data_IF_670838199050
#
_entry.id   IF_670838199050
#
_cell.length_a   1.000
_cell.length_b   1.000
_cell.length_c   1.000
_cell.angle_alpha   90.00
_cell.angle_beta   90.00
_cell.angle_gamma   90.00
#
_symmetry.space_group_name_H-M   'P 1'
#
loop_
_entity.id
_entity.type
_entity.pdbx_description
1 polymer ?
#
# COMPACT_ATOMS: atom_id res chain seq x y z
N UNK A 1 22.06 -11.40 7.35
CA UNK A 1 22.01 -9.69 7.32
C UNK A 1 22.63 -9.52 8.94
N UNK A 2 23.39 -9.21 9.26
CA UNK A 2 24.00 -8.09 10.60
C UNK A 2 23.12 -7.44 11.20
N UNK A 3 22.60 -7.75 13.01
CA UNK A 3 21.65 -6.87 13.54
C UNK A 3 21.71 -5.09 13.12
N UNK A 4 23.09 -4.98 13.04
CA UNK A 4 22.57 -3.58 12.77
C UNK A 4 21.90 -2.88 11.26
N UNK A 5 22.37 -4.18 10.65
CA UNK A 5 22.07 -3.70 9.14
C UNK A 5 20.24 -3.86 8.96
N UNK A 6 19.83 -5.17 9.78
CA UNK A 6 18.29 -5.15 10.09
C UNK A 6 17.29 -3.61 11.19
N UNK A 7 18.35 -3.52 12.20
CA UNK A 7 18.27 -2.12 12.89
C UNK A 7 17.75 -0.98 11.94
N UNK A 8 18.88 -0.38 11.18
CA UNK A 8 18.48 0.29 9.97
C UNK A 8 17.55 0.12 9.15
N UNK A 9 17.90 -1.17 8.19
CA UNK A 9 16.24 -1.13 7.50
C UNK A 9 14.82 -0.91 7.91
N UNK A 10 14.77 -1.43 9.48
CA UNK A 10 13.63 -1.49 10.26
C UNK A 10 13.26 0.13 9.92
N UNK A 11 14.19 0.42 10.71
CA UNK A 11 14.30 2.15 10.70
C UNK A 11 13.93 2.56 9.51
N UNK A 12 14.23 2.56 8.38
CA UNK A 12 14.40 2.71 6.69
C UNK A 12 12.52 2.29 6.79
N UNK A 13 12.15 1.91 6.88
CA UNK A 13 10.53 0.90 6.77
C UNK A 13 9.65 1.53 8.03
N UNK A 14 10.44 2.00 8.73
CA UNK A 14 9.37 2.33 9.48
C UNK A 14 9.04 3.66 9.54
N UNK A 15 9.70 4.51 9.47
CA UNK A 15 9.77 5.93 8.60
C UNK A 15 8.81 5.96 7.59
N UNK A 16 9.28 5.39 6.10
CA UNK A 16 8.71 5.70 4.62
C UNK A 16 7.55 4.76 4.29
N UNK A 17 7.08 3.80 5.66
CA UNK A 17 5.96 3.00 5.42
C UNK A 17 4.76 4.14 5.54
N UNK A 18 4.74 5.47 6.14
CA UNK A 18 3.47 6.31 6.70
C UNK A 18 4.19 7.96 6.16
N UNK A 19 5.16 7.81 5.70
CA UNK A 19 5.30 8.95 4.58
C UNK A 19 5.27 8.39 2.90
N UNK A 20 4.47 9.37 2.28
CA UNK A 20 4.10 8.89 0.86
C UNK A 20 5.49 9.03 0.01
N UNK A 21 6.38 8.30 0.38
CA UNK A 21 7.84 8.11 0.20
C UNK A 21 8.39 6.65 -0.66
N UNK A 22 7.48 5.62 -0.84
CA UNK A 22 7.47 4.25 -1.04
C UNK A 22 8.98 3.55 -0.09
N UNK A 23 8.35 2.44 1.25
CA UNK A 23 9.26 2.36 1.66
C UNK A 23 9.81 0.87 0.89
N UNK A 24 9.07 0.24 0.11
CA UNK A 24 9.71 -0.73 -0.67
C UNK A 24 10.95 -0.42 -1.51
N UNK A 25 10.44 0.86 -2.22
CA UNK A 25 11.77 1.77 -3.35
C UNK A 25 13.11 1.83 -2.06
N UNK A 26 12.58 2.46 -0.90
CA UNK A 26 13.61 2.54 0.52
C UNK A 26 14.65 1.09 0.44
N UNK A 27 13.75 0.37 0.53
CA UNK A 27 14.38 -0.75 1.55
C UNK A 27 15.43 -1.85 0.01
N UNK A 28 14.51 -2.01 -1.00
CA UNK A 28 15.33 -2.15 -2.26
C UNK A 28 16.92 -1.33 -2.26
N UNK A 29 16.97 -0.30 -2.29
CA UNK A 29 18.20 0.32 -2.21
C UNK A 29 18.92 0.04 -0.76
N UNK A 30 18.53 0.40 0.16
CA UNK A 30 18.48 -0.32 1.27
C UNK A 30 19.50 -1.37 1.34
N UNK A 31 19.27 -2.32 0.88
CA UNK A 31 19.36 -3.81 1.18
C UNK A 31 20.14 -3.89 -0.01
N UNK A 32 20.41 -3.18 -1.01
CA UNK A 32 21.05 -3.48 -2.41
C UNK A 32 22.64 -2.60 -1.96
N UNK A 33 22.67 -1.56 -1.01
CA UNK A 33 23.88 -1.02 -0.63
C UNK A 33 24.57 -1.61 0.53
N UNK A 34 23.89 -2.58 1.41
CA UNK A 34 24.14 -3.81 2.52
C UNK A 34 24.56 -5.13 1.71
N UNK A 35 24.36 -5.29 0.37
CA UNK A 35 24.82 -6.24 -0.65
C UNK A 35 23.63 -7.47 0.10
N UNK A 36 22.63 -7.31 0.72
CA UNK A 36 21.61 -8.52 1.02
C UNK A 36 20.78 -8.32 0.08
N UNK A 37 20.79 -10.15 -0.35
CA UNK A 37 19.94 -10.57 -1.73
C UNK A 37 19.57 -12.14 -0.77
N UNK A 38 18.38 -11.99 -1.66
CA UNK A 38 18.13 -13.86 -1.60
C UNK A 38 16.98 -13.79 -0.83
N UNK A 39 16.77 -15.32 0.01
CA UNK A 39 15.77 -15.13 1.00
C UNK A 39 15.75 -14.69 2.24
N UNK A 40 16.91 -14.28 2.73
CA UNK A 40 17.15 -13.43 3.92
C UNK A 40 16.61 -11.90 3.71
N UNK A 41 16.60 -11.34 2.49
CA UNK A 41 15.87 -10.29 2.05
C UNK A 41 14.68 -10.29 2.34
N UNK A 42 14.15 -11.50 1.61
CA UNK A 42 12.87 -11.51 1.66
C UNK A 42 11.78 -11.98 2.63
N UNK A 43 12.66 -12.76 4.24
CA UNK A 43 12.40 -13.09 5.53
C UNK A 43 11.98 -11.79 5.99
N UNK A 44 13.04 -10.95 5.78
CA UNK A 44 12.96 -9.73 6.76
C UNK A 44 12.37 -8.52 6.03
N UNK A 45 11.71 -8.34 4.42
CA UNK A 45 11.09 -7.75 4.10
C UNK A 45 9.30 -7.99 4.62
N UNK A 46 9.25 -8.85 4.71
CA UNK A 46 7.87 -9.79 5.45
C UNK A 46 7.81 -9.37 6.41
N UNK A 47 8.63 -9.52 7.53
CA UNK A 47 8.47 -8.74 8.83
C UNK A 47 8.41 -7.69 9.24
N UNK A 48 9.08 -6.57 8.26
CA UNK A 48 8.79 -5.71 8.45
C UNK A 48 7.71 -5.03 7.66
N UNK A 49 6.90 -5.49 7.09
CA UNK A 49 5.52 -5.17 6.78
C UNK A 49 4.35 -6.27 7.75
N UNK A 50 4.89 -6.63 8.12
CA UNK A 50 3.82 -7.44 9.16
C UNK A 50 3.93 -6.52 10.27
N UNK A 51 4.69 -6.11 11.11
CA UNK A 51 5.26 -5.32 11.97
C UNK A 51 4.24 -3.75 11.49
N UNK A 52 4.62 -3.58 10.12
CA UNK A 52 3.99 -1.88 10.19
C UNK A 52 2.07 -2.27 10.05
N UNK A 53 1.78 -3.46 9.75
CA UNK A 53 0.55 -3.25 9.31
C UNK A 53 -0.04 -3.00 10.73
N UNK A 54 0.84 -4.25 11.65
CA UNK A 54 0.14 -4.38 13.24
C UNK A 54 0.07 -2.84 13.97
N UNK A 55 1.08 -2.02 13.71
CA UNK A 55 1.25 -0.28 14.09
C UNK A 55 0.30 0.43 13.09
N UNK A 56 -0.36 -0.30 12.03
CA UNK A 56 -1.29 0.78 11.36
C UNK A 56 -2.59 0.48 12.10
N UNK A 57 -2.81 -0.81 12.38
CA UNK A 57 -4.33 -1.31 12.77
C UNK A 57 -3.75 -1.00 14.34
N UNK A 58 -2.97 -0.75 14.89
CA UNK A 58 -3.33 -0.25 16.50
C UNK A 58 -3.01 1.14 16.53
N UNK A 59 -2.93 2.34 15.46
CA UNK A 59 -2.95 3.65 15.51
C UNK A 59 -4.56 4.13 14.67
N UNK A 60 -5.03 3.23 13.93
CA UNK A 60 -6.15 3.45 13.40
C UNK A 60 -7.55 2.59 13.86
N UNK A 61 -7.06 2.35 15.26
CA UNK A 61 -8.44 1.43 16.12
C UNK A 61 -9.25 2.15 16.00
N UNK A 62 -9.18 3.58 16.51
CA UNK A 62 -10.87 4.81 16.54
C UNK A 62 -11.45 4.69 15.62
N UNK A 63 -10.54 4.86 14.13
CA UNK A 63 -11.19 4.45 13.10
C UNK A 63 -12.34 2.85 12.13
N UNK A 64 -11.24 1.68 12.76
CA UNK A 64 -11.23 0.32 12.68
C UNK A 64 -12.86 0.50 13.49
N UNK A 65 -12.98 0.59 15.06
CA UNK A 65 -13.96 0.81 15.72
C UNK A 65 -15.38 1.41 15.43
N UNK A 66 -15.24 2.86 14.80
CA UNK A 66 -16.09 3.56 14.09
C UNK A 66 -16.76 2.53 12.81
N UNK A 67 -15.92 2.04 11.98
CA UNK A 67 -16.42 1.45 10.82
C UNK A 67 -17.07 0.11 11.25
N UNK A 68 -16.64 -0.58 12.12
CA UNK A 68 -17.53 -2.14 12.90
C UNK A 68 -18.97 -1.48 13.28
N UNK A 69 -18.57 -0.36 14.69
CA UNK A 69 -19.72 0.02 15.21
C UNK A 69 -21.00 0.59 13.64
N UNK A 70 -20.77 0.73 12.87
CA UNK A 70 -21.71 1.46 12.12
C UNK A 70 -22.03 0.36 11.45
N UNK A 71 -21.66 -0.33 10.64
CA UNK A 71 -21.41 -1.48 9.94
C UNK A 71 -22.56 -2.31 9.96
N UNK A 72 -22.76 -2.52 11.54
CA UNK A 72 -23.58 -3.72 12.40
C UNK A 72 -25.02 -3.22 13.06
N UNK A 73 -25.05 -1.63 12.12
CA UNK A 73 -26.72 -1.32 11.85
C UNK A 73 -27.35 -1.53 11.10
N UNK A 74 -26.45 -2.02 10.15
CA UNK A 74 -27.46 -2.43 8.92
C UNK A 74 -28.12 -1.62 8.02
N UNK A 75 -27.56 -0.45 7.96
CA UNK A 75 -28.13 0.96 7.69
C UNK A 75 -26.97 1.62 6.47
N UNK A 76 -27.66 2.40 5.59
CA UNK A 76 -26.96 2.99 4.83
C UNK A 76 -26.21 4.55 5.54
N UNK A 77 -25.55 4.28 5.93
CA UNK A 77 -24.67 5.42 7.42
C UNK A 77 -23.48 5.78 6.58
N UNK A 78 -22.81 6.98 7.21
CA UNK A 78 -21.54 7.16 6.77
C UNK A 78 -20.06 6.28 6.59
N UNK A 79 -20.24 5.16 7.52
CA UNK A 79 -19.52 3.98 7.89
C UNK A 79 -19.78 3.12 6.65
N UNK A 80 -21.00 2.56 6.22
CA UNK A 80 -21.05 1.65 5.31
C UNK A 80 -20.61 2.54 4.07
N UNK A 81 -20.69 3.93 3.50
CA UNK A 81 -20.54 4.62 2.61
C UNK A 81 -19.06 4.25 2.37
N UNK A 82 -18.08 4.32 3.41
CA UNK A 82 -17.05 4.04 3.85
C UNK A 82 -16.18 2.73 3.13
N UNK A 83 -16.92 1.93 3.98
CA UNK A 83 -16.66 0.48 3.64
C UNK A 83 -16.93 0.26 1.99
N UNK A 84 -18.05 1.05 1.17
CA UNK A 84 -18.45 0.57 -0.15
C UNK A 84 -16.88 1.13 -0.76
N UNK A 85 -16.51 2.69 -0.71
CA UNK A 85 -15.60 3.21 -0.74
C UNK A 85 -14.67 2.67 -0.91
N UNK A 86 -14.34 1.71 0.04
CA UNK A 86 -12.84 0.87 -0.17
C UNK A 86 -12.58 -0.34 -0.79
N UNK A 87 -14.42 -0.78 -0.69
CA UNK A 87 -14.29 -2.10 -1.82
C UNK A 87 -14.50 -1.70 -2.86
N UNK A 88 -14.64 -0.78 -3.61
CA UNK A 88 -14.43 0.10 -4.79
C UNK A 88 -13.56 0.00 -5.20
N UNK A 89 -12.52 0.95 -4.06
CA UNK A 89 -11.07 1.20 -4.71
C UNK A 89 -10.23 -0.38 -5.06
N UNK A 90 -10.85 -1.56 -4.37
CA UNK A 90 -10.31 -2.74 -4.72
C UNK A 90 -9.94 -3.34 -5.88
N UNK A 91 -11.21 -2.63 -6.29
CA UNK A 91 -11.76 -3.40 -7.76
C UNK A 91 -11.18 -3.48 -8.90
N UNK A 92 -9.54 -1.92 -8.54
CA UNK A 92 -8.70 -2.16 -9.99
C UNK A 92 -7.53 -2.89 -9.62
N UNK A 93 -7.22 -3.11 -8.82
CA UNK A 93 -6.21 -3.69 -8.04
C UNK A 93 -6.58 -5.30 -8.03
N UNK A 94 -7.48 -5.38 -7.27
CA UNK A 94 -7.90 -6.89 -7.77
C UNK A 94 -7.70 -7.71 -9.22
N UNK A 95 -7.88 -6.85 -9.63
CA UNK A 95 -8.19 -7.54 -11.73
C UNK A 95 -6.66 -6.97 -11.87
N UNK A 96 -5.87 -6.47 -11.49
CA UNK A 96 -4.19 -6.52 -11.78
C UNK A 96 -3.75 -7.85 -11.46
N UNK A 97 -3.98 -8.21 -10.05
CA UNK A 97 -3.52 -9.10 -8.88
C UNK A 97 -3.69 -10.48 -9.44
N UNK A 98 -5.12 -10.81 -10.09
CA UNK A 98 -5.55 -12.10 -10.89
C UNK A 98 -4.94 -12.03 -12.30
N UNK A 99 -5.23 -11.01 -13.01
CA UNK A 99 -4.88 -11.25 -14.66
C UNK A 99 -3.36 -10.82 -14.95
N UNK A 100 -3.08 -9.94 -14.20
CA UNK A 100 -1.28 -9.47 -14.72
C UNK A 100 -0.25 -9.51 -13.49
N UNK A 101 -0.62 -10.84 -12.59
CA UNK A 101 0.57 -11.35 -11.68
C UNK A 101 1.84 -11.42 -12.67
N UNK A 102 1.75 -11.93 -13.30
CA UNK A 102 2.96 -12.65 -14.14
C UNK A 102 3.91 -11.35 -14.97
N UNK A 103 3.31 -10.62 -15.24
CA UNK A 103 4.16 -8.93 -15.37
C UNK A 103 4.03 -8.52 -14.64
N UNK A 104 3.92 -8.46 -13.58
CA UNK A 104 4.25 -7.63 -12.14
C UNK A 104 5.82 -8.01 -11.79
N UNK A 105 5.69 -9.51 -11.58
CA UNK A 105 6.33 -10.14 -10.63
C UNK A 105 7.62 -10.15 -11.69
N UNK A 106 7.73 -10.26 -13.29
CA UNK A 106 8.74 -9.79 -14.36
C UNK A 106 9.09 -8.11 -14.33
N UNK A 107 8.81 -7.36 -13.73
CA UNK A 107 9.03 -5.92 -13.17
C UNK A 107 9.90 -6.13 -12.16
N UNK A 108 9.51 -6.82 -11.15
CA UNK A 108 10.24 -6.81 -9.99
C UNK A 108 11.34 -7.24 -10.66
N UNK A 109 11.84 -8.37 -10.70
CA UNK A 109 13.20 -8.96 -11.26
C UNK A 109 14.11 -7.59 -11.60
N UNK A 110 13.30 -6.76 -12.64
CA UNK A 110 14.35 -5.61 -13.80
C UNK A 110 15.44 -4.69 -13.26
N UNK A 111 15.53 -4.64 -11.53
CA UNK A 111 16.72 -4.32 -11.16
C UNK A 111 15.98 -2.73 -10.38
N UNK A 112 17.43 -2.04 -9.61
CA UNK A 112 17.31 -0.76 -9.25
C UNK A 112 16.87 0.14 -10.02
N UNK A 113 17.67 0.47 -11.43
CA UNK A 113 16.85 1.25 -12.45
C UNK A 113 15.39 1.46 -12.47
N UNK A 114 14.43 0.73 -12.47
CA UNK A 114 13.15 0.62 -12.30
C UNK A 114 12.44 1.84 -10.88
N UNK A 115 12.89 0.76 -9.85
CA UNK A 115 13.02 1.53 -9.05
C UNK A 115 13.10 3.00 -8.78
N UNK A 116 14.17 3.19 -9.36
CA UNK A 116 14.67 4.79 -8.99
C UNK A 116 13.66 5.96 -9.83
N UNK A 117 13.43 5.26 -11.24
CA UNK A 117 12.15 5.74 -11.93
C UNK A 117 10.96 6.22 -11.45
N UNK A 118 10.68 5.17 -10.80
CA UNK A 118 9.37 4.88 -9.82
C UNK A 118 9.44 5.92 -8.85
N UNK A 119 10.22 5.76 -7.85
CA UNK A 119 10.70 7.26 -7.11
C UNK A 119 10.50 8.47 -7.86
N UNK A 120 11.38 8.85 -8.93
CA UNK A 120 11.05 9.86 -9.41
C UNK A 120 9.51 10.12 -9.34
N UNK A 121 8.56 9.38 -10.14
CA UNK A 121 7.85 9.48 -10.70
C UNK A 121 6.66 9.89 -9.35
N UNK A 122 7.16 9.20 -8.12
CA UNK A 122 6.21 9.71 -6.74
C UNK A 122 6.39 10.75 -6.41
N UNK A 123 7.95 11.60 -6.23
CA UNK A 123 8.21 12.54 -6.58
C UNK A 123 6.98 13.56 -7.17
N UNK A 124 7.32 13.51 -8.73
CA UNK A 124 6.84 14.36 -9.57
C UNK A 124 5.34 14.47 -9.25
N UNK A 125 4.74 13.14 -8.67
CA UNK A 125 2.94 13.00 -8.50
C UNK A 125 2.84 13.62 -6.87
N UNK A 126 3.81 13.86 -6.10
CA UNK A 126 3.55 14.74 -4.75
C UNK A 126 3.23 15.93 -5.07
N UNK A 127 4.86 16.41 -5.83
CA UNK A 127 4.75 17.65 -6.03
C UNK A 127 4.16 18.30 -6.87
N UNK A 128 3.45 17.78 -8.12
CA UNK A 128 2.36 18.36 -8.80
C UNK A 128 0.75 18.40 -7.91
N UNK A 129 0.94 17.20 -7.18
CA UNK A 129 -0.41 17.41 -6.05
C UNK A 129 -0.23 18.81 -4.72
N UNK A 130 1.09 19.21 -4.27
CA UNK A 130 1.10 20.08 -3.55
C UNK A 130 0.73 21.13 -3.97
N UNK A 131 1.13 21.65 -5.74
CA UNK A 131 1.00 23.23 -5.92
C UNK A 131 -0.40 23.42 -6.53
N UNK A 132 -1.39 22.04 -7.14
CA UNK A 132 -2.64 21.96 -7.69
C UNK A 132 -3.75 21.98 -6.64
N UNK A 133 -4.02 22.60 -6.04
CA UNK A 133 -4.88 22.56 -4.72
C UNK A 133 -6.68 23.06 -5.30
N UNK A 134 -7.14 21.92 -6.30
CA UNK A 134 -8.82 22.29 -6.30
C UNK A 134 -9.82 22.39 -5.48
N UNK A 135 -10.84 22.89 -5.40
CA UNK A 135 -11.50 23.35 -4.41
C UNK A 135 -12.16 21.69 -3.24
N UNK A 136 -12.26 21.91 -2.34
CA UNK A 136 -12.02 20.88 -1.17
C UNK A 136 -13.43 20.11 -1.14
N UNK A 137 -13.56 18.78 -1.29
CA UNK A 137 -14.76 17.86 -0.89
C UNK A 137 -14.51 17.73 0.30
N UNK A 138 -15.49 17.38 1.10
CA UNK A 138 -15.75 17.07 2.46
C UNK A 138 -16.00 15.50 2.39
N UNK A 139 -16.09 14.70 1.30
CA UNK A 139 -16.34 13.28 1.69
C UNK A 139 -16.18 12.83 -0.04
N UNK A 140 -15.31 11.92 0.30
CA UNK A 140 -14.95 10.83 -0.77
C UNK A 140 -15.93 10.12 -1.87
N UNK A 141 -15.84 10.44 -3.07
CA UNK A 141 -17.40 9.83 -4.09
C UNK A 141 -16.72 8.43 -3.94
N UNK A 142 -17.90 7.75 -4.34
CA UNK A 142 -17.33 6.80 -5.43
C UNK A 142 -17.26 6.54 -6.73
N UNK A 143 -16.79 7.60 -7.45
CA UNK A 143 -16.42 8.03 -8.46
C UNK A 143 -14.35 8.00 -8.43
N UNK A 144 -14.34 9.01 -7.06
CA UNK A 144 -13.18 9.23 -6.54
C UNK A 144 -12.55 7.83 -5.94
N UNK A 145 -13.42 7.24 -5.13
CA UNK A 145 -12.68 6.06 -4.91
C UNK A 145 -12.11 4.77 -5.36
N UNK A 146 -13.12 4.84 -6.85
CA UNK A 146 -12.95 4.23 -8.00
C UNK A 146 -11.15 4.63 -8.82
N UNK A 147 -11.15 6.18 -9.13
CA UNK A 147 -9.77 6.48 -9.48
C UNK A 147 -8.83 6.32 -8.50
N UNK A 148 -9.08 6.60 -7.48
CA UNK A 148 -7.82 6.19 -6.60
C UNK A 148 -7.53 4.66 -6.16
N UNK A 149 -8.66 4.07 -6.39
CA UNK A 149 -8.10 2.51 -6.60
C UNK A 149 -7.61 2.51 -7.91
N UNK A 150 -7.34 3.02 -9.30
CA UNK A 150 -6.74 3.19 -10.36
C UNK A 150 -5.56 3.21 -10.08
N UNK A 151 -5.00 3.85 -9.01
CA UNK A 151 -3.57 4.89 -9.09
C UNK A 151 -3.01 3.71 -7.68
N UNK A 152 -3.83 3.14 -6.91
CA UNK A 152 -3.43 2.18 -6.14
C UNK A 152 -2.72 0.78 -7.33
N UNK A 153 -3.74 0.40 -8.29
CA UNK A 153 -3.26 -0.64 -9.01
C UNK A 153 -2.17 -0.11 -9.80
N UNK A 154 -2.27 1.00 -10.43
CA UNK A 154 -0.76 1.15 -10.66
C UNK A 154 0.72 1.41 -10.02
N UNK A 155 0.40 1.76 -8.74
CA UNK A 155 1.39 1.03 -7.54
C UNK A 155 1.80 -0.02 -7.40
N UNK A 156 1.30 -0.93 -7.81
CA UNK A 156 2.03 -2.03 -7.94
C UNK A 156 3.46 -2.35 -8.00
N UNK A 157 3.94 -1.11 -9.21
CA UNK A 157 4.83 -1.40 -9.69
C UNK A 157 6.06 -0.55 -8.42
N UNK A 158 7.10 -1.59 -8.65
CA UNK A 158 8.27 -1.72 -7.66
C UNK A 158 8.57 -0.01 -7.60
N UNK A 159 9.12 0.76 -6.33
CA UNK A 159 9.51 2.19 -5.87
C UNK A 159 8.52 3.17 -6.24
N UNK A 160 6.98 2.62 -7.20
CA UNK A 160 5.79 3.73 -6.90
C UNK A 160 5.20 3.75 -5.89
N UNK A 161 5.18 4.87 -5.06
CA UNK A 161 4.36 5.06 -3.43
C UNK A 161 2.98 4.72 -3.70
N UNK A 162 2.33 3.77 -2.88
CA UNK A 162 1.14 3.21 -2.86
C UNK A 162 0.12 4.34 -2.45
N UNK A 163 1.21 4.91 -1.18
CA UNK A 163 0.33 6.04 -0.49
C UNK A 163 0.45 6.96 -1.05
N UNK A 164 1.56 7.51 -1.38
CA UNK A 164 1.63 8.78 -2.40
C UNK A 164 0.88 8.80 -3.82
N UNK A 165 0.79 7.80 -4.35
CA UNK A 165 -0.18 7.83 -5.85
C UNK A 165 -1.45 7.63 -5.09
N UNK A 166 -2.11 7.12 -3.90
CA UNK A 166 -3.48 7.19 -3.85
C UNK A 166 -3.37 8.75 -3.03
N UNK A 167 -2.97 9.42 -2.47
CA UNK A 167 -3.24 10.68 -1.34
C UNK A 167 -3.20 11.22 -2.75
N UNK A 168 -2.16 11.91 -3.41
CA UNK A 168 -1.85 12.46 -4.70
C UNK A 168 -2.86 12.91 -5.52
N UNK A 169 -3.28 11.40 -6.26
CA UNK A 169 -4.92 11.15 -6.60
C UNK A 169 -5.94 11.90 -6.28
N UNK A 170 -6.16 11.65 -4.95
CA UNK A 170 -6.81 12.21 -4.07
C UNK A 170 -7.15 13.53 -3.61
N UNK A 171 -5.96 14.10 -3.50
CA UNK A 171 -6.27 15.17 -3.66
C UNK A 171 -6.13 16.48 -4.72
N UNK A 172 -5.76 16.05 -6.09
CA UNK A 172 -5.78 16.00 -7.69
C UNK A 172 -7.73 16.31 -7.84
N UNK A 173 -8.38 15.43 -7.11
CA UNK A 173 -9.91 14.74 -7.14
C UNK A 173 -10.36 16.21 -6.55
N UNK A 174 -9.65 16.75 -5.26
CA UNK A 174 -10.20 17.79 -4.38
C UNK A 174 -10.82 17.02 -3.47
N UNK A 175 -10.37 15.88 -3.07
CA UNK A 175 -10.81 15.24 -1.83
C UNK A 175 -9.63 15.79 -0.09
N UNK A 176 -10.43 15.92 1.42
CA UNK A 176 -9.78 16.35 2.24
C UNK A 176 -8.79 15.91 2.33
N UNK A 177 -7.79 16.00 2.82
CA UNK A 177 -5.84 15.61 3.10
C UNK A 177 -6.12 14.57 4.20
N UNK A 178 -6.78 14.67 4.94
CA UNK A 178 -6.70 14.32 6.38
C UNK A 178 -7.78 12.95 6.17
N UNK A 179 -8.66 12.80 5.87
CA UNK A 179 -9.76 11.91 5.43
C UNK A 179 -9.04 10.94 4.47
N UNK A 180 -8.21 11.60 3.47
CA UNK A 180 -7.22 11.08 2.28
C UNK A 180 -6.10 10.13 2.57
N UNK A 181 -5.79 10.51 3.58
CA UNK A 181 -4.60 9.67 4.55
C UNK A 181 -4.99 8.65 5.25
N UNK A 182 -6.02 8.84 6.14
CA UNK A 182 -7.19 7.78 6.67
C UNK A 182 -7.20 6.65 5.45
N UNK A 183 -8.22 6.87 4.89
CA UNK A 183 -8.68 6.18 3.45
C UNK A 183 -7.41 6.09 3.13
N UNK A 184 -6.51 5.63 2.35
CA UNK A 184 -4.77 5.50 1.73
C UNK A 184 -4.13 4.15 2.52
N UNK A 185 -4.74 4.47 4.61
CA UNK A 185 -3.92 3.59 4.59
C UNK A 185 -5.48 1.86 5.06
N UNK A 186 -6.40 2.80 5.50
CA UNK A 186 -7.40 2.26 5.46
C UNK A 186 -7.79 0.41 4.37
N UNK A 187 -7.68 1.28 3.48
CA UNK A 187 -8.03 0.87 2.15
C UNK A 187 -6.99 -0.50 1.64
N UNK A 188 -5.79 -0.50 2.04
CA UNK A 188 -5.00 -1.35 2.10
C UNK A 188 -4.87 -2.61 2.95
N UNK A 189 -5.33 -2.61 4.06
CA UNK A 189 -5.98 -3.41 5.26
C UNK A 189 -6.45 -4.85 4.32
N UNK A 190 -7.32 -4.70 3.74
CA UNK A 190 -7.97 -6.04 2.86
C UNK A 190 -7.12 -6.35 2.48
N UNK A 191 -6.68 -6.21 1.32
CA UNK A 191 -5.86 -6.94 0.50
C UNK A 191 -4.77 -7.67 1.16
N UNK A 192 -3.94 -6.79 2.11
CA UNK A 192 -3.14 -7.50 3.14
C UNK A 192 -3.05 -8.51 3.70
N UNK A 193 -3.86 -8.33 4.66
CA UNK A 193 -4.61 -9.45 5.27
C UNK A 193 -5.82 -11.20 4.09
N UNK A 194 -5.75 -10.32 3.06
CA UNK A 194 -6.73 -11.44 2.01
C UNK A 194 -4.94 -11.84 1.72
N UNK A 195 -4.24 -11.65 1.17
CA UNK A 195 -3.05 -12.03 0.94
C UNK A 195 -2.26 -13.01 1.98
N UNK A 196 -2.64 -12.69 3.25
CA UNK A 196 -1.68 -13.07 3.62
C UNK A 196 -2.78 -14.60 4.78
N UNK A 197 -3.71 -14.20 4.31
CA UNK A 197 -4.44 -15.35 4.68
C UNK A 197 -4.86 -16.56 3.64
N UNK A 198 -4.43 -16.41 2.31
CA UNK A 198 -4.02 -16.93 1.00
C UNK A 198 -2.97 -17.81 1.29
N UNK A 199 -1.83 -16.97 1.60
CA UNK A 199 -0.50 -17.88 1.81
C UNK A 199 -0.31 -18.57 2.86
N UNK A 200 -1.19 -17.94 4.34
CA UNK A 200 -1.47 -19.35 5.50
C UNK A 200 -2.21 -20.71 4.78
N UNK A 201 -2.74 -20.48 3.70
CA UNK A 201 -4.01 -21.69 3.55
C UNK A 201 -2.74 -22.36 2.39
N UNK A 202 -2.07 -21.39 2.03
CA UNK A 202 -1.29 -22.39 0.75
C UNK A 202 -0.47 -23.30 1.54
N UNK A 203 0.61 -22.78 2.57
CA UNK A 203 1.54 -23.26 3.80
C UNK A 203 0.97 -24.26 4.21
N UNK A 204 0.08 -24.62 4.92
CA UNK A 204 -1.09 -25.58 5.52
C UNK A 204 -1.64 -26.85 4.17
N UNK A 205 -1.37 -26.37 3.24
CA UNK A 205 -1.56 -27.30 2.01
C UNK A 205 -0.08 -27.91 1.38
N UNK A 206 1.20 -27.39 2.04
CA UNK A 206 2.57 -27.96 1.33
C UNK A 206 2.53 -27.40 0.12
N UNK A 207 2.22 -26.81 -0.88
CA UNK A 207 2.25 -25.57 -1.94
C UNK A 207 3.10 -24.52 -1.25
N UNK A 208 4.52 -24.37 -2.34
CA UNK A 208 5.07 -23.57 -2.50
C UNK A 208 4.95 -22.21 -2.52
N UNK A 209 5.04 -21.52 -1.40
CA UNK A 209 4.32 -19.82 -1.44
C UNK A 209 5.59 -19.17 -2.16
N UNK A 210 5.08 -19.16 -3.44
CA UNK A 210 5.71 -17.86 -4.34
C UNK A 210 5.09 -16.04 -3.45
N UNK A 211 5.93 -15.66 -2.50
CA UNK A 211 5.98 -14.57 -2.20
C UNK A 211 5.89 -13.41 -3.39
N UNK A 212 5.27 -13.44 -4.01
CA UNK A 212 4.80 -12.25 -5.28
C UNK A 212 4.39 -11.13 -4.79
N UNK A 213 3.22 -11.21 -4.01
CA UNK A 213 2.53 -10.37 -3.59
C UNK A 213 2.49 -9.59 -2.27
N UNK A 214 3.60 -9.62 -1.59
CA UNK A 214 3.69 -9.18 0.12
C UNK A 214 4.42 -7.43 -0.33
N UNK A 215 4.66 -7.21 -1.61
CA UNK A 215 5.05 -6.01 -2.02
C UNK A 215 4.09 -4.88 -2.72
N UNK A 216 2.61 -5.56 -2.43
CA UNK A 216 1.56 -4.67 -3.04
C UNK A 216 1.17 -4.25 -1.44
#
# INVERSE_FOLDING_TARGET
MSWLEAMILGLIQGLTEYLPVSSSGHLAIGSALFGIQGEENLAFTIVVHVATVCSTLVILWKEIDWIFKGLFKFQMNDETRYVINIVISMIPIGIVGVFFKDYVEAIFGSGLMIVGCMLLLTAALLSFSYYYKPRQKDKISMKDAFIIGLAQACAVLPGLSRSGSTIATGLLLGDNKAKLAQFSFLMVIPPILGEALLDSVKMMKGEDVELSLIHI
#
